data_IF_977720401366
#
_entry.id   IF_977720401366
#
_cell.length_a   1.000
_cell.length_b   1.000
_cell.length_c   1.000
_cell.angle_alpha   90.00
_cell.angle_beta   90.00
_cell.angle_gamma   90.00
#
_symmetry.space_group_name_H-M   'P 1'
#
loop_
_entity.id
_entity.type
_entity.pdbx_description
1 polymer ?
#
# COMPACT_ATOMS: atom_id res chain seq x y z
N UNK A 1 -20.61 12.75 13.27
CA UNK A 1 -19.53 11.64 13.69
C UNK A 1 -19.49 11.52 15.58
N UNK A 2 -19.17 12.76 15.54
CA UNK A 2 -18.69 11.98 17.75
C UNK A 2 -20.27 11.97 18.56
N UNK A 3 -21.11 12.93 18.20
CA UNK A 3 -22.44 13.02 19.27
C UNK A 3 -23.44 11.41 18.69
N UNK A 4 -23.01 11.24 17.49
CA UNK A 4 -23.72 10.02 17.05
C UNK A 4 -22.84 8.51 17.59
N UNK A 5 -21.47 8.64 18.07
CA UNK A 5 -20.78 7.40 18.44
C UNK A 5 -20.28 7.30 19.67
N UNK A 6 -20.55 8.25 20.75
CA UNK A 6 -20.41 8.45 21.85
C UNK A 6 -18.73 8.30 22.10
N UNK A 7 -17.88 8.74 20.84
CA UNK A 7 -16.88 9.09 20.60
C UNK A 7 -15.94 10.29 21.88
N UNK A 8 -15.71 9.87 23.21
CA UNK A 8 -14.83 10.86 24.02
C UNK A 8 -13.36 11.19 23.24
N UNK A 9 -13.07 11.41 22.53
CA UNK A 9 -11.01 11.24 22.18
C UNK A 9 -11.41 12.80 21.94
N UNK A 10 -10.19 13.86 21.76
CA UNK A 10 -10.10 15.14 21.29
C UNK A 10 -9.87 14.65 19.75
N UNK A 11 -9.85 15.66 18.34
CA UNK A 11 -9.79 15.78 16.84
C UNK A 11 -8.81 14.97 16.55
N UNK A 12 -7.59 15.48 17.47
CA UNK A 12 -6.28 14.86 17.08
C UNK A 12 -5.87 13.23 17.29
N UNK A 13 -6.89 12.88 18.84
CA UNK A 13 -6.66 11.74 19.24
C UNK A 13 -7.25 10.87 18.01
N UNK A 14 -8.51 11.27 17.75
CA UNK A 14 -9.43 10.32 15.91
C UNK A 14 -8.61 9.71 15.29
N UNK A 15 -7.50 10.74 14.75
CA UNK A 15 -6.87 9.86 13.67
C UNK A 15 -5.57 9.20 14.15
N UNK A 16 -5.31 8.89 15.38
CA UNK A 16 -4.56 8.26 16.05
C UNK A 16 -5.20 6.98 15.83
N UNK A 17 -6.85 6.91 16.70
CA UNK A 17 -7.23 5.61 17.25
C UNK A 17 -7.51 4.81 15.49
N UNK A 18 -7.94 5.94 14.33
CA UNK A 18 -8.21 5.45 13.34
C UNK A 18 -7.47 4.72 12.71
N UNK A 19 -5.65 4.90 12.77
CA UNK A 19 -4.37 4.45 12.43
C UNK A 19 -4.39 2.78 13.46
N UNK A 20 -4.96 3.21 14.57
CA UNK A 20 -4.67 1.85 15.40
C UNK A 20 -5.62 0.81 15.12
N UNK A 21 -6.93 1.32 14.86
CA UNK A 21 -8.01 0.37 14.27
C UNK A 21 -7.75 -0.36 13.19
N UNK A 22 -6.76 0.39 12.07
CA UNK A 22 -6.52 0.07 10.84
C UNK A 22 -5.08 -1.18 10.95
N UNK A 23 -4.19 -0.85 11.37
CA UNK A 23 -3.01 -1.74 11.88
C UNK A 23 -3.96 -2.87 12.88
N UNK A 24 -4.29 -3.15 14.04
CA UNK A 24 -5.07 -3.83 14.82
C UNK A 24 -5.72 -5.02 13.78
N UNK A 25 -6.33 -4.76 12.71
CA UNK A 25 -7.31 -5.44 11.78
C UNK A 25 -6.18 -6.12 11.12
N UNK A 26 -4.99 -5.53 9.97
CA UNK A 26 -4.55 -5.96 9.31
C UNK A 26 -2.78 -6.89 10.41
N UNK A 27 -3.08 -6.85 11.82
CA UNK A 27 -1.56 -7.36 12.74
C UNK A 27 -2.55 -9.19 13.42
N UNK A 28 -3.76 -8.97 13.60
CA UNK A 28 -4.95 -9.47 14.14
C UNK A 28 -5.95 -9.65 13.08
N UNK A 29 -6.15 -10.16 12.57
CA UNK A 29 -7.13 -10.45 11.65
C UNK A 29 -8.55 -11.74 12.40
N UNK A 30 -8.07 -12.33 13.39
CA UNK A 30 -9.32 -12.83 14.19
C UNK A 30 -10.06 -12.25 15.29
N UNK A 31 -9.14 -11.18 15.61
CA UNK A 31 -9.86 -10.05 16.66
C UNK A 31 -10.59 -9.56 16.17
N UNK A 32 -10.03 -8.42 14.89
CA UNK A 32 -10.70 -7.23 14.64
C UNK A 32 -10.68 -7.43 12.78
N UNK A 33 -12.18 -6.87 12.75
CA UNK A 33 -12.52 -6.92 11.31
C UNK A 33 -13.00 -5.63 10.26
N UNK A 34 -12.92 -5.38 9.48
CA UNK A 34 -13.21 -4.29 9.02
C UNK A 34 -14.54 -4.80 8.10
N UNK A 35 -15.79 -4.10 8.20
CA UNK A 35 -16.71 -4.54 7.45
C UNK A 35 -16.86 -3.33 6.61
N UNK A 36 -17.39 -3.04 4.89
CA UNK A 36 -17.76 -2.10 4.34
C UNK A 36 -18.95 -2.95 3.59
N UNK A 37 -19.85 -1.72 3.97
CA UNK A 37 -21.01 -1.98 3.35
C UNK A 37 -21.98 -0.67 2.46
N UNK A 38 -22.32 -1.86 1.56
CA UNK A 38 -22.65 -0.24 0.77
C UNK A 38 -24.18 -0.44 0.81
N UNK A 39 -24.42 0.90 0.81
CA UNK A 39 -26.05 1.20 0.76
C UNK A 39 -26.81 1.37 -0.66
N UNK A 40 -27.78 1.53 -0.64
CA UNK A 40 -29.03 1.39 -2.38
C UNK A 40 -28.44 2.95 -2.29
N UNK A 41 -28.32 4.42 -1.62
CA UNK A 41 -28.12 5.73 -2.27
C UNK A 41 -26.41 5.88 -2.99
N UNK A 42 -25.58 4.69 -3.26
CA UNK A 42 -24.10 4.60 -3.66
C UNK A 42 -23.55 5.26 -2.39
N UNK A 43 -23.88 5.55 -1.25
CA UNK A 43 -23.36 5.65 0.09
C UNK A 43 -22.88 4.66 0.62
N UNK A 44 -21.75 4.26 0.96
CA UNK A 44 -20.91 2.84 2.12
C UNK A 44 -20.75 3.51 3.47
N UNK A 45 -20.97 2.47 4.65
CA UNK A 45 -20.70 2.34 5.49
C UNK A 45 -19.43 1.26 5.96
N UNK A 46 -18.57 1.82 6.72
CA UNK A 46 -17.12 1.21 7.32
C UNK A 46 -17.72 0.89 8.69
N UNK A 47 -17.56 0.01 9.14
CA UNK A 47 -17.90 -0.59 10.65
C UNK A 47 -16.13 -1.54 10.76
N UNK A 48 -15.49 -0.73 11.38
CA UNK A 48 -14.71 -1.55 12.44
C UNK A 48 -14.96 -2.26 13.55
N UNK A 49 -14.70 -4.16 13.34
CA UNK A 49 -15.75 -4.46 14.63
C UNK A 49 -14.33 -5.35 15.45
N UNK A 50 -14.47 -5.82 16.55
CA UNK A 50 -14.05 -6.89 17.43
C UNK A 50 -14.87 -7.68 17.66
N UNK A 51 -14.36 -8.79 17.11
CA UNK A 51 -14.71 -10.24 17.71
C UNK A 51 -14.59 -10.74 19.12
N UNK A 52 -15.43 -10.81 19.29
CA UNK A 52 -15.20 -11.66 20.97
C UNK A 52 -15.95 -12.96 20.63
N UNK A 53 -15.83 -13.95 21.87
CA UNK A 53 -15.82 -15.32 21.96
C UNK A 53 -17.57 -15.95 21.67
N UNK A 54 -18.58 -14.53 21.95
CA UNK A 54 -19.40 -15.07 22.02
C UNK A 54 -20.82 -13.48 21.19
N UNK A 55 -19.98 -12.53 20.25
CA UNK A 55 -20.50 -11.14 20.39
C UNK A 55 -19.75 -10.41 19.20
N UNK A 56 -20.23 -9.54 18.14
CA UNK A 56 -18.89 -8.53 17.64
C UNK A 56 -19.57 -7.30 18.59
N UNK A 57 -18.17 -6.28 18.67
CA UNK A 57 -18.55 -5.13 19.57
C UNK A 57 -17.79 -4.02 17.86
N UNK A 58 -18.88 -3.77 17.55
CA UNK A 58 -18.72 -2.49 16.65
C UNK A 58 -18.38 -1.20 17.40
N UNK A 59 -16.59 -0.78 16.86
CA UNK A 59 -15.77 0.40 17.56
C UNK A 59 -15.84 1.41 17.16
N UNK A 60 -15.99 1.43 15.99
CA UNK A 60 -16.37 2.40 15.19
C UNK A 60 -16.92 2.42 13.55
N UNK A 61 -17.60 3.40 13.60
CA UNK A 61 -18.41 3.57 12.00
C UNK A 61 -17.95 4.55 11.05
N UNK A 62 -17.96 4.33 10.05
CA UNK A 62 -17.53 5.85 9.34
C UNK A 62 -18.69 5.70 8.38
N UNK A 63 -19.38 6.66 7.70
CA UNK A 63 -20.01 6.89 6.68
C UNK A 63 -18.82 7.64 5.27
N UNK A 64 -19.25 7.22 4.23
CA UNK A 64 -18.52 7.76 2.79
C UNK A 64 -19.39 7.56 2.14
N UNK A 65 -19.40 9.12 1.29
CA UNK A 65 -19.76 9.43 0.07
C UNK A 65 -19.33 9.26 -1.07
N UNK A 66 -20.24 9.12 -2.15
CA UNK A 66 -19.71 8.86 -3.79
C UNK A 66 -19.13 10.62 -3.84
N UNK A 67 -18.16 10.46 -4.41
CA UNK A 67 -17.10 11.39 -4.84
C UNK A 67 -18.01 12.04 -6.27
N UNK A 68 -17.74 13.16 -6.83
CA UNK A 68 -17.91 13.53 -7.90
C UNK A 68 -16.54 12.96 -8.82
N UNK A 69 -17.38 12.70 -9.89
CA UNK A 69 -16.09 11.97 -11.24
C UNK A 69 -15.08 13.33 -11.20
N UNK A 70 -15.13 14.54 -10.91
CA UNK A 70 -14.18 15.31 -11.59
C UNK A 70 -12.88 14.81 -10.34
N UNK A 71 -13.46 15.00 -8.98
CA UNK A 71 -12.84 14.78 -7.98
C UNK A 71 -11.78 13.43 -7.95
N UNK A 72 -12.48 11.92 -8.43
CA UNK A 72 -11.96 10.90 -8.71
C UNK A 72 -10.70 11.04 -9.53
N UNK A 73 -11.03 11.21 -10.86
CA UNK A 73 -10.04 11.63 -11.90
C UNK A 73 -9.02 12.18 -11.64
N UNK A 74 -9.16 13.74 -10.43
CA UNK A 74 -7.69 14.11 -10.06
C UNK A 74 -7.19 13.16 -9.40
N UNK A 75 -7.52 12.42 -8.46
CA UNK A 75 -7.29 11.36 -7.65
C UNK A 75 -6.79 10.45 -7.98
N UNK A 76 -6.85 10.00 -9.26
CA UNK A 76 -6.30 8.70 -10.43
C UNK A 76 -5.54 9.39 -11.06
N UNK A 77 -5.31 10.59 -11.23
CA UNK A 77 -4.62 11.32 -11.86
C UNK A 77 -3.15 12.03 -11.08
N UNK A 78 -3.39 12.06 -10.10
CA UNK A 78 -2.56 12.42 -8.66
C UNK A 78 -1.67 10.81 -8.61
N UNK A 79 -2.80 10.15 -8.66
CA UNK A 79 -1.50 8.36 -8.17
C UNK A 79 -0.72 7.70 -8.65
N UNK A 80 -1.41 7.96 -10.22
CA UNK A 80 -0.86 7.85 -11.87
C UNK A 80 0.30 8.83 -11.62
N UNK A 81 0.53 9.86 -11.42
CA UNK A 81 2.07 10.83 -11.44
C UNK A 81 2.87 10.74 -10.49
N UNK A 82 2.38 10.25 -9.25
CA UNK A 82 3.38 9.76 -8.12
C UNK A 82 3.98 8.53 -8.77
N UNK A 83 3.33 7.59 -9.30
CA UNK A 83 3.73 5.91 -9.23
C UNK A 83 4.84 6.23 -10.62
N UNK A 84 4.72 7.22 -11.67
CA UNK A 84 5.60 7.65 -12.64
C UNK A 84 7.06 8.27 -11.69
N UNK A 85 6.91 9.18 -10.91
CA UNK A 85 8.14 9.51 -10.25
C UNK A 85 8.31 8.79 -9.44
N UNK A 86 8.30 7.42 -9.00
CA UNK A 86 8.87 6.60 -8.13
C UNK A 86 9.54 5.67 -8.61
N UNK A 87 8.77 5.11 -10.00
CA UNK A 87 9.25 4.52 -11.29
C UNK A 87 10.51 5.03 -11.73
N UNK A 88 10.78 6.56 -11.97
CA UNK A 88 11.93 7.27 -12.65
C UNK A 88 12.88 6.85 -11.05
N UNK A 89 12.68 7.47 -9.95
CA UNK A 89 13.53 6.94 -9.40
C UNK A 89 14.52 5.84 -8.94
N UNK A 90 13.37 4.91 -8.76
CA UNK A 90 13.72 3.47 -8.85
C UNK A 90 14.59 2.63 -10.13
N UNK A 91 14.45 3.81 -11.08
CA UNK A 91 15.35 3.08 -12.65
C UNK A 91 15.90 3.82 -12.02
N UNK A 92 16.35 5.63 -11.61
CA UNK A 92 17.98 6.05 -11.60
C UNK A 92 18.70 5.20 -10.52
N UNK A 93 17.87 5.07 -9.57
CA UNK A 93 18.87 3.94 -8.58
C UNK A 93 19.52 2.76 -9.05
N UNK A 94 18.69 1.83 -9.97
CA UNK A 94 18.76 0.72 -10.64
C UNK A 94 20.49 1.02 -11.45
N UNK A 95 20.26 1.87 -12.33
CA UNK A 95 20.77 2.59 -13.15
C UNK A 95 22.30 2.87 -12.83
N UNK A 96 22.27 3.45 -11.45
CA UNK A 96 23.34 4.18 -10.44
C UNK A 96 24.01 2.60 -10.18
N UNK A 97 22.97 1.69 -9.68
CA UNK A 97 23.75 0.33 -8.73
C UNK A 97 24.31 -0.93 -9.80
N UNK A 98 23.63 -0.59 -10.81
CA UNK A 98 24.58 -1.35 -12.09
C UNK A 98 25.70 -0.70 -12.37
N UNK A 99 25.83 0.53 -12.63
CA UNK A 99 26.85 1.50 -12.89
C UNK A 99 28.07 1.04 -11.98
N UNK A 100 28.05 1.36 -10.44
CA UNK A 100 28.80 1.01 -9.33
C UNK A 100 29.27 -1.15 -9.94
N UNK A 101 28.59 -1.41 -9.88
CA UNK A 101 28.67 -3.15 -10.05
C UNK A 101 29.50 -3.28 -10.94
N UNK A 102 29.24 -2.50 -12.32
CA UNK A 102 30.17 -2.87 -13.37
C UNK A 102 31.58 -2.16 -13.52
N UNK A 103 31.72 -0.61 -12.60
CA UNK A 103 33.43 -0.37 -12.04
C UNK A 103 33.40 -1.14 -11.12
N UNK A 104 32.91 -1.62 -9.95
CA UNK A 104 33.46 -2.38 -9.07
C UNK A 104 33.94 -4.04 -8.99
N UNK A 105 33.33 -4.33 -10.10
CA UNK A 105 33.75 -5.94 -10.40
C UNK A 105 34.03 -5.75 -11.99
N UNK A 106 34.98 -5.41 -12.66
CA UNK A 106 35.50 -5.03 -13.97
C UNK A 106 36.05 -7.31 -14.07
N UNK A 107 36.58 -7.38 -13.18
CA UNK A 107 36.92 -8.91 -12.71
C UNK A 107 36.25 -9.89 -13.00
N UNK A 108 34.73 -9.81 -12.59
CA UNK A 108 34.06 -10.61 -12.90
C UNK A 108 33.17 -10.65 -14.42
N UNK A 109 32.85 -9.80 -14.87
CA UNK A 109 32.39 -9.53 -15.79
C UNK A 109 34.07 -10.13 -17.19
N UNK A 110 35.15 -9.57 -17.19
CA UNK A 110 36.18 -10.40 -17.64
C UNK A 110 36.09 -11.88 -17.62
N UNK A 111 35.96 -12.11 -16.38
CA UNK A 111 35.83 -13.81 -16.41
C UNK A 111 34.73 -14.76 -16.48
N UNK A 112 33.40 -14.08 -16.65
CA UNK A 112 32.35 -14.39 -17.50
C UNK A 112 32.30 -14.73 -18.85
N UNK A 113 32.89 -12.68 -19.49
CA UNK A 113 33.24 -12.86 -20.52
C UNK A 113 34.05 -14.44 -21.37
N UNK A 114 35.33 -14.07 -20.77
CA UNK A 114 36.30 -15.78 -20.80
C UNK A 114 35.53 -17.24 -20.82
N UNK A 115 34.62 -17.35 -20.18
CA UNK A 115 34.34 -18.98 -19.98
C UNK A 115 33.22 -18.61 -20.55
N UNK A 116 32.36 -17.73 -21.23
CA UNK A 116 31.24 -17.52 -22.53
C UNK A 116 31.60 -18.09 -23.92
N UNK A 117 33.25 -17.92 -23.70
CA UNK A 117 34.22 -17.79 -25.26
C UNK A 117 34.45 -18.51 -25.36
N UNK A 118 34.64 -19.44 -23.78
CA UNK A 118 35.10 -20.96 -23.58
C UNK A 118 34.24 -21.89 -23.73
N UNK A 119 33.00 -21.55 -24.11
CA UNK A 119 31.69 -22.39 -23.62
C UNK A 119 31.21 -22.13 -25.16
N UNK A 120 31.11 -21.90 -26.12
CA UNK A 120 31.29 -21.69 -27.64
C UNK A 120 32.20 -22.89 -28.20
N UNK A 121 31.06 -24.29 -28.58
CA UNK A 121 32.23 -25.58 -28.92
C UNK A 121 32.12 -24.52 -30.56
N UNK A 122 33.37 -25.09 -30.76
CA UNK A 122 33.88 -25.18 -32.34
C UNK A 122 32.80 -25.07 -33.43
N UNK A 123 32.90 -23.76 -34.07
CA UNK A 123 32.49 -23.48 -35.61
C UNK A 123 33.84 -23.99 -36.14
N UNK A 124 33.72 -25.44 -36.48
CA UNK A 124 34.10 -26.25 -37.62
C UNK A 124 34.43 -27.87 -37.12
#
# INVERSE_FOLDING_TARGET
MREGQNLSPQFADYLTMLIRLFNSALQNPDTFRLQIQLNPNNSSDLFFNQILPYKQLQMLGCHFELLKEETVYRHIKYRHQLSLIHLEQMQAKLATVCKTIKEKNPSLIHHICKEVQNMRPYGQ
#
